data_IF_732654882948
#
_entry.id   IF_732654882948
#
_cell.length_a   1.000
_cell.length_b   1.000
_cell.length_c   1.000
_cell.angle_alpha   90.00
_cell.angle_beta   90.00
_cell.angle_gamma   90.00
#
_symmetry.space_group_name_H-M   'P 1'
#
loop_
_entity.id
_entity.type
_entity.pdbx_description
1 polymer ?
#
# COMPACT_ATOMS: atom_id res chain seq x y z
N UNK A 1 27.86 7.80 -6.49
CA UNK A 1 27.91 6.23 -5.31
C UNK A 1 26.28 5.59 -6.28
N UNK A 2 27.09 4.80 -7.22
CA UNK A 2 25.80 3.57 -7.69
C UNK A 2 25.75 2.60 -6.14
N UNK A 3 23.92 2.60 -5.84
CA UNK A 3 24.04 2.04 -5.07
C UNK A 3 23.80 0.76 -5.84
N UNK A 4 24.33 -0.57 -5.14
CA UNK A 4 23.58 -1.72 -5.46
C UNK A 4 22.71 -2.45 -5.36
N UNK A 5 21.22 -2.12 -6.41
CA UNK A 5 20.41 -2.31 -6.48
C UNK A 5 20.01 -3.80 -6.34
N UNK A 6 20.79 -4.65 -6.61
CA UNK A 6 20.57 -6.16 -6.91
C UNK A 6 20.67 -6.91 -5.11
N UNK A 7 20.83 -6.86 -4.61
CA UNK A 7 20.82 -7.47 -3.31
C UNK A 7 19.70 -7.68 -2.67
N UNK A 8 19.01 -9.01 -2.44
CA UNK A 8 17.49 -9.01 -1.87
C UNK A 8 18.07 -8.57 -0.14
N UNK A 9 16.66 -7.99 0.24
CA UNK A 9 16.77 -7.41 1.75
C UNK A 9 16.85 -8.64 2.57
N UNK A 10 17.96 -8.81 3.67
CA UNK A 10 18.23 -10.50 4.47
C UNK A 10 16.70 -10.06 5.51
N UNK A 11 16.69 -11.37 6.04
CA UNK A 11 15.13 -10.93 7.57
C UNK A 11 16.17 -11.04 8.77
N UNK A 12 17.80 -10.61 8.85
CA UNK A 12 18.17 -9.67 9.80
C UNK A 12 17.88 -8.32 9.81
N UNK A 13 18.01 -7.74 8.46
CA UNK A 13 17.76 -5.95 8.34
C UNK A 13 16.28 -5.77 8.88
N UNK A 14 15.18 -6.82 8.24
CA UNK A 14 14.01 -6.59 8.95
C UNK A 14 14.07 -7.08 10.22
N UNK A 15 14.27 -7.80 10.97
CA UNK A 15 14.25 -7.73 12.61
C UNK A 15 14.70 -6.75 13.39
N UNK A 16 16.09 -6.09 12.47
CA UNK A 16 16.60 -5.09 12.96
C UNK A 16 15.53 -3.52 13.20
N UNK A 17 14.93 -3.98 12.22
CA UNK A 17 14.10 -2.30 12.06
C UNK A 17 12.69 -2.40 12.45
N UNK A 18 12.14 -3.97 12.62
CA UNK A 18 11.05 -4.08 13.83
C UNK A 18 11.66 -3.99 15.24
N UNK A 19 12.74 -4.74 15.38
CA UNK A 19 13.42 -4.16 16.95
C UNK A 19 13.39 -2.80 17.52
N UNK A 20 13.91 -2.06 16.45
CA UNK A 20 14.17 -0.62 16.36
C UNK A 20 12.83 0.06 16.26
N UNK A 21 11.69 0.03 15.72
CA UNK A 21 10.49 0.45 15.65
C UNK A 21 9.61 -0.04 17.24
N UNK A 22 9.50 -1.26 17.33
CA UNK A 22 9.02 -1.69 19.01
C UNK A 22 9.76 -1.09 19.62
N UNK A 23 10.91 -0.60 19.63
CA UNK A 23 12.07 0.65 21.16
C UNK A 23 11.42 1.64 20.65
N UNK A 24 11.11 2.35 19.90
CA UNK A 24 10.88 3.78 19.47
C UNK A 24 8.94 3.75 19.82
N UNK A 25 8.21 2.55 19.61
CA UNK A 25 6.87 2.79 19.82
C UNK A 25 6.71 2.71 21.89
N UNK A 26 8.17 1.73 22.62
CA UNK A 26 7.87 1.72 23.86
C UNK A 26 8.65 3.09 24.84
N UNK A 27 9.59 3.75 23.85
CA UNK A 27 10.11 5.19 24.56
C UNK A 27 9.41 6.36 24.37
N UNK A 28 8.77 6.31 22.76
CA UNK A 28 8.58 7.47 22.48
C UNK A 28 7.19 7.53 22.38
N UNK A 29 6.54 6.78 22.35
CA UNK A 29 5.02 6.46 21.59
C UNK A 29 4.66 6.54 20.20
N UNK A 30 3.51 6.03 19.92
CA UNK A 30 3.12 6.08 19.23
C UNK A 30 3.18 6.77 17.96
N UNK A 31 2.79 7.66 17.94
CA UNK A 31 3.30 9.04 16.47
C UNK A 31 4.58 9.45 16.86
N UNK A 32 5.27 9.39 17.53
CA UNK A 32 6.70 9.97 16.86
C UNK A 32 7.01 8.14 16.43
N UNK A 33 7.18 7.52 17.08
CA UNK A 33 7.47 6.08 16.16
C UNK A 33 7.21 5.95 14.90
N UNK A 34 6.04 6.13 14.71
CA UNK A 34 5.28 6.10 13.39
C UNK A 34 5.90 6.94 12.49
N UNK A 35 5.96 7.99 13.38
CA UNK A 35 6.74 9.00 12.17
C UNK A 35 7.92 9.50 11.55
N UNK A 36 8.52 8.14 12.54
CA UNK A 36 10.53 7.97 12.30
C UNK A 36 10.11 7.23 11.36
N UNK A 37 9.40 5.71 11.39
CA UNK A 37 9.64 4.80 10.70
C UNK A 37 9.36 5.27 9.04
N UNK A 38 8.44 6.30 9.21
CA UNK A 38 7.64 5.64 7.57
C UNK A 38 7.76 7.10 6.84
N UNK A 39 7.89 8.21 7.62
CA UNK A 39 7.95 9.72 7.07
C UNK A 39 8.28 9.66 5.62
N UNK A 40 9.78 9.59 5.68
CA UNK A 40 10.47 9.94 4.16
C UNK A 40 9.99 8.76 3.20
N UNK A 41 9.61 7.58 3.77
CA UNK A 41 9.07 6.43 2.79
C UNK A 41 8.24 6.91 1.93
N UNK A 42 7.03 7.75 3.08
CA UNK A 42 5.87 7.74 2.67
C UNK A 42 5.74 8.96 1.58
N UNK A 43 6.53 9.80 2.24
CA UNK A 43 6.58 11.00 0.88
C UNK A 43 6.95 10.44 -0.26
N UNK A 44 8.24 9.76 -0.48
CA UNK A 44 8.63 8.69 -1.67
C UNK A 44 7.32 7.87 -2.56
N UNK A 45 7.03 7.52 -1.36
CA UNK A 45 5.48 6.58 -2.29
C UNK A 45 4.43 7.73 -2.98
N UNK A 46 4.35 8.84 -2.03
CA UNK A 46 3.40 9.73 -2.30
C UNK A 46 3.47 10.26 -4.03
N UNK A 47 4.98 11.07 -4.18
CA UNK A 47 5.31 11.29 -5.06
C UNK A 47 5.53 10.99 -6.20
N UNK A 48 6.07 9.30 -6.01
CA UNK A 48 5.49 8.81 -7.11
C UNK A 48 4.42 7.85 -7.88
N UNK A 49 3.43 8.11 -7.05
CA UNK A 49 2.04 8.18 -7.27
C UNK A 49 1.39 8.89 -7.75
N UNK A 50 1.82 10.36 -7.83
CA UNK A 50 1.44 12.05 -7.99
C UNK A 50 2.18 12.35 -9.58
N UNK A 51 3.39 11.54 -9.65
CA UNK A 51 3.73 11.43 -10.80
C UNK A 51 2.97 10.53 -11.91
N UNK A 52 2.96 9.23 -11.36
CA UNK A 52 2.46 7.87 -12.43
C UNK A 52 0.84 8.92 -12.76
N UNK A 53 0.35 9.33 -11.93
CA UNK A 53 -1.15 9.70 -12.18
C UNK A 53 -0.97 11.17 -13.10
N UNK A 54 -0.16 12.25 -12.63
CA UNK A 54 0.26 13.49 -13.91
C UNK A 54 1.03 13.15 -15.17
N UNK A 55 1.07 12.27 -15.59
CA UNK A 55 2.05 11.53 -17.25
C UNK A 55 0.86 11.79 -17.75
N UNK A 56 0.98 12.46 -18.72
CA UNK A 56 0.39 12.84 -20.00
C UNK A 56 -0.34 11.81 -20.91
N UNK A 57 -1.08 11.26 -21.40
CA UNK A 57 -1.85 10.12 -22.79
C UNK A 57 -0.44 10.07 -23.78
N UNK A 58 0.74 10.38 -23.24
CA UNK A 58 1.60 9.86 -25.00
C UNK A 58 1.40 8.37 -25.19
N UNK A 59 0.80 8.01 -26.29
CA UNK A 59 1.09 6.75 -26.15
C UNK A 59 1.89 5.71 -25.74
N UNK A 60 1.72 4.83 -24.87
CA UNK A 60 3.17 4.29 -24.32
C UNK A 60 3.43 2.95 -25.17
N UNK A 61 4.73 3.81 -26.35
CA UNK A 61 5.20 2.40 -26.48
C UNK A 61 5.84 1.48 -25.76
N UNK A 62 5.12 0.51 -26.06
CA UNK A 62 5.26 -0.67 -25.53
C UNK A 62 6.43 -0.76 -25.34
N UNK A 63 7.31 -0.24 -24.02
CA UNK A 63 8.85 -0.70 -23.62
C UNK A 63 8.52 -1.87 -22.68
N UNK A 64 9.01 -3.20 -22.94
CA UNK A 64 8.71 -4.52 -22.32
C UNK A 64 9.75 -4.41 -21.20
N UNK A 65 10.50 -3.30 -20.84
CA UNK A 65 11.64 -2.86 -19.87
C UNK A 65 10.51 -2.80 -18.85
N UNK A 66 10.44 -3.77 -17.85
CA UNK A 66 10.05 -3.43 -16.56
C UNK A 66 11.14 -2.39 -15.97
N UNK A 67 10.24 -1.44 -15.65
CA UNK A 67 11.48 -0.27 -15.15
C UNK A 67 11.36 -0.67 -13.68
N UNK A 68 13.17 -0.83 -13.29
CA UNK A 68 14.11 -0.94 -12.45
C UNK A 68 12.92 -0.30 -10.75
N UNK A 69 13.06 -1.17 -10.12
CA UNK A 69 12.29 -0.88 -9.00
C UNK A 69 12.79 0.78 -8.22
N UNK A 70 11.59 1.53 -8.64
CA UNK A 70 11.59 2.68 -7.98
C UNK A 70 12.20 3.17 -6.46
N UNK A 71 12.14 2.13 -5.66
CA UNK A 71 12.34 3.05 -4.32
C UNK A 71 13.58 1.99 -3.95
N UNK A 72 14.49 2.82 -3.07
CA UNK A 72 15.26 2.50 -2.53
C UNK A 72 15.29 1.05 -1.30
N UNK A 73 16.17 0.52 -0.99
CA UNK A 73 16.32 -0.26 0.11
C UNK A 73 16.22 -0.16 1.30
N UNK A 74 16.31 1.00 1.88
CA UNK A 74 15.66 1.49 3.41
C UNK A 74 14.09 1.78 2.83
N UNK A 75 13.84 2.61 1.76
CA UNK A 75 12.02 2.60 1.53
C UNK A 75 11.61 1.67 1.49
N UNK A 76 12.18 0.41 0.65
CA UNK A 76 11.24 -1.15 0.92
C UNK A 76 11.28 -1.31 2.49
N UNK A 77 12.60 -1.53 3.14
CA UNK A 77 12.40 -2.08 4.70
C UNK A 77 11.40 -1.10 5.34
N UNK A 78 11.58 0.20 5.29
CA UNK A 78 10.65 0.80 5.93
C UNK A 78 9.08 0.88 5.70
N UNK A 79 8.51 0.84 4.57
CA UNK A 79 7.28 0.52 4.13
C UNK A 79 6.67 -1.00 4.45
N UNK A 80 7.17 -2.28 4.13
CA UNK A 80 7.24 -3.66 4.36
C UNK A 80 7.21 -3.85 5.83
N UNK A 81 7.92 -3.08 7.13
CA UNK A 81 7.88 -3.28 8.56
C UNK A 81 6.39 -2.74 9.07
N UNK A 82 6.58 -1.05 8.75
CA UNK A 82 5.49 -0.53 8.73
C UNK A 82 4.12 -1.21 8.91
N UNK A 83 3.64 -1.83 7.43
CA UNK A 83 2.63 -2.67 7.05
C UNK A 83 2.59 -3.91 7.95
N UNK A 84 3.32 -4.43 8.31
CA UNK A 84 3.84 -5.79 9.08
C UNK A 84 3.33 -5.28 10.66
N UNK A 85 3.69 -4.31 11.06
CA UNK A 85 3.88 -3.80 12.63
C UNK A 85 2.40 -3.67 13.07
N UNK A 86 1.71 -2.54 11.85
CA UNK A 86 0.75 -1.16 11.68
C UNK A 86 -0.23 -1.60 10.85
N UNK A 87 -1.62 -1.78 11.17
CA UNK A 87 -2.62 -1.78 10.14
C UNK A 87 -2.87 -0.47 9.51
N UNK A 88 -2.51 0.48 10.48
CA UNK A 88 -2.97 1.81 10.26
C UNK A 88 -2.07 1.95 9.04
N UNK A 89 -0.81 2.11 9.38
CA UNK A 89 0.45 2.38 8.32
C UNK A 89 -0.40 1.94 6.54
N UNK A 90 -0.32 0.67 7.03
CA UNK A 90 -0.70 -0.10 5.65
C UNK A 90 -1.90 0.34 5.03
N UNK A 91 -3.03 0.82 5.92
CA UNK A 91 -4.49 1.19 5.59
C UNK A 91 -3.83 3.00 4.80
N UNK A 92 -2.82 3.10 5.62
CA UNK A 92 -2.30 5.07 4.74
C UNK A 92 -2.04 4.98 3.57
N UNK A 93 -0.49 3.66 3.10
CA UNK A 93 -0.05 3.37 1.79
C UNK A 93 -1.47 3.03 0.89
N UNK A 94 -3.01 1.85 1.54
CA UNK A 94 -3.37 1.53 0.65
C UNK A 94 -4.09 2.74 0.11
N UNK A 95 -4.78 3.55 0.98
CA UNK A 95 -5.63 5.02 0.79
C UNK A 95 -5.07 5.95 -0.21
N UNK A 96 -3.83 6.03 0.07
CA UNK A 96 -2.84 6.82 -0.95
C UNK A 96 -2.56 6.14 -2.38
N UNK A 97 -3.29 4.69 -2.54
CA UNK A 97 -3.11 4.47 -3.93
C UNK A 97 -4.41 4.39 -4.30
N UNK A 98 -5.95 4.40 -3.63
CA UNK A 98 -7.14 3.91 -4.44
C UNK A 98 -8.01 5.52 -4.19
N UNK A 99 -7.20 6.55 -3.38
CA UNK A 99 -7.88 7.64 -3.52
C UNK A 99 -6.09 8.90 -3.72
N UNK A 100 -7.27 10.14 -4.22
CA UNK A 100 -6.22 10.82 -4.90
C UNK A 100 -6.03 11.70 -3.57
N UNK A 101 -4.66 12.95 -3.92
CA UNK A 101 -3.95 13.66 -2.72
C UNK A 101 -5.41 14.77 -2.51
N UNK A 102 -5.83 15.13 -3.09
CA UNK A 102 -6.57 16.53 -2.88
C UNK A 102 -8.12 15.85 -1.76
N UNK A 103 -8.30 14.61 -2.02
CA UNK A 103 -8.93 13.80 -1.37
C UNK A 103 -8.62 13.15 0.28
N UNK A 104 -7.15 12.94 -0.16
CA UNK A 104 -6.53 11.88 0.91
C UNK A 104 -5.35 13.09 0.96
N UNK A 105 -5.01 14.07 1.64
CA UNK A 105 -3.93 14.87 1.88
C UNK A 105 -2.72 13.61 2.34
N UNK A 106 -1.45 13.99 2.57
CA UNK A 106 -0.18 13.32 2.96
C UNK A 106 -0.25 13.95 4.59
N UNK A 107 -1.05 15.02 5.22
CA UNK A 107 -0.36 15.24 5.90
C UNK A 107 -2.03 14.43 6.80
N UNK A 108 -2.94 14.52 6.44
CA UNK A 108 -3.95 13.37 6.94
C UNK A 108 -3.87 12.02 6.93
N UNK A 109 -3.28 11.55 6.03
CA UNK A 109 -3.04 10.13 5.99
C UNK A 109 -1.94 9.98 7.27
N UNK A 110 -0.70 10.77 7.01
CA UNK A 110 0.42 10.35 7.76
C UNK A 110 -0.63 10.79 9.57
N UNK A 111 -1.57 11.96 9.69
CA UNK A 111 -2.29 11.81 10.97
C UNK A 111 -2.86 10.54 11.30
N UNK A 112 -3.60 10.08 10.27
CA UNK A 112 -4.46 8.67 10.12
C UNK A 112 -3.33 7.56 10.85
N UNK A 113 -2.63 7.77 10.14
CA UNK A 113 -1.05 6.16 10.90
C UNK A 113 -0.82 6.79 11.80
N UNK A 114 -1.00 7.86 12.85
CA UNK A 114 0.24 8.22 13.82
C UNK A 114 -1.26 8.29 15.23
N UNK A 115 -2.41 8.21 14.23
CA UNK A 115 -3.55 8.39 15.81
C UNK A 115 -5.14 7.78 15.02
N UNK A 116 -4.74 6.49 14.69
CA UNK A 116 -5.87 5.82 13.97
C UNK A 116 -6.74 5.85 14.74
N UNK A 117 -6.89 5.83 16.04
CA UNK A 117 -8.24 5.72 16.55
C UNK A 117 -8.85 7.05 17.48
N UNK A 118 -8.14 7.90 16.37
CA UNK A 118 -8.88 9.66 16.39
C UNK A 118 -10.07 9.50 16.27
N UNK A 119 -11.04 10.06 16.71
CA UNK A 119 -12.53 9.89 15.92
C UNK A 119 -12.28 10.94 14.25
N UNK A 120 -12.04 11.95 14.43
CA UNK A 120 -11.93 12.71 13.38
C UNK A 120 -10.86 11.73 12.05
N UNK A 121 -10.01 11.58 12.46
CA UNK A 121 -9.26 10.40 11.64
C UNK A 121 -9.90 8.79 11.00
N UNK A 122 -10.67 8.35 12.17
CA UNK A 122 -11.50 7.11 11.99
C UNK A 122 -12.64 7.72 10.93
N UNK A 123 -13.81 8.54 11.11
CA UNK A 123 -14.67 9.55 10.33
C UNK A 123 -13.89 9.78 9.14
N UNK A 124 -12.97 10.06 9.19
CA UNK A 124 -12.75 10.74 7.78
C UNK A 124 -12.10 9.98 7.16
N UNK A 125 -11.48 8.43 7.44
CA UNK A 125 -11.08 7.42 6.41
C UNK A 125 -12.47 6.48 6.46
N UNK A 126 -13.91 6.45 6.92
CA UNK A 126 -15.10 5.72 6.46
C UNK A 126 -15.65 6.71 5.86
N UNK A 127 -15.40 8.36 5.73
CA UNK A 127 -15.96 8.58 4.42
C UNK A 127 -15.58 8.50 2.92
N UNK A 128 -14.08 8.35 3.05
CA UNK A 128 -13.14 8.52 1.95
C UNK A 128 -13.60 7.19 1.18
N UNK A 129 -13.91 6.07 2.21
CA UNK A 129 -13.98 4.69 1.55
C UNK A 129 -15.66 4.26 1.17
N UNK A 130 -16.27 5.24 1.84
CA UNK A 130 -17.66 5.55 1.41
C UNK A 130 -17.74 5.93 -0.05
N UNK A 131 -16.80 7.18 -0.05
CA UNK A 131 -17.74 7.76 -1.37
C UNK A 131 -16.89 7.33 -2.15
N UNK A 132 -15.64 6.42 -2.42
CA UNK A 132 -14.35 5.58 -3.33
C UNK A 132 -15.65 4.57 -3.95
N UNK A 133 -16.26 3.42 -2.91
CA UNK A 133 -16.65 2.10 -3.11
C UNK A 133 -18.04 2.52 -3.63
N UNK A 134 -18.81 3.15 -3.12
CA UNK A 134 -20.88 3.46 -3.22
C UNK A 134 -20.90 4.21 -4.14
N UNK A 135 -19.60 4.63 -4.27
CA UNK A 135 -20.21 6.07 -5.43
C UNK A 135 -20.00 5.81 -7.24
N UNK A 136 -21.05 5.48 -7.99
CA UNK A 136 -21.02 4.90 -9.10
C UNK A 136 -19.64 5.62 -10.49
N UNK A 137 -19.73 6.75 -9.81
CA UNK A 137 -18.64 7.99 -10.41
C UNK A 137 -17.19 8.17 -10.07
N UNK A 138 -17.10 7.11 -8.92
CA UNK A 138 -15.87 7.11 -8.53
C UNK A 138 -15.05 6.13 -9.28
N UNK A 139 -14.30 6.22 -10.09
CA UNK A 139 -13.80 5.88 -11.04
C UNK A 139 -12.54 5.53 -10.20
N UNK A 140 -11.61 4.29 -10.49
CA UNK A 140 -9.77 4.07 -10.31
C UNK A 140 -9.06 5.24 -11.12
N UNK A 141 -8.28 5.72 -10.10
CA UNK A 141 -7.08 6.44 -11.47
C UNK A 141 -6.56 5.17 -11.66
N UNK A 142 -6.58 4.57 -12.65
CA UNK A 142 -5.80 3.34 -13.29
C UNK A 142 -3.84 3.98 -12.84
N UNK A 143 -3.58 4.69 -13.43
CA UNK A 143 -2.17 4.84 -13.21
C UNK A 143 -1.56 4.83 -12.18
N UNK A 144 -2.38 5.69 -11.30
CA UNK A 144 -1.95 5.71 -9.93
C UNK A 144 -1.96 4.11 -9.11
N UNK A 145 -2.70 3.75 -9.38
CA UNK A 145 -3.19 2.47 -9.30
C UNK A 145 -2.42 1.38 -9.70
N UNK A 146 -2.05 1.35 -10.81
CA UNK A 146 -0.87 0.47 -11.69
C UNK A 146 0.65 0.58 -10.88
N UNK A 147 0.87 1.53 -11.00
CA UNK A 147 1.99 2.05 -9.94
C UNK A 147 2.10 1.86 -8.72
N UNK A 148 1.41 2.03 -7.64
CA UNK A 148 1.24 1.44 -6.35
C UNK A 148 1.35 0.03 -6.47
N UNK A 149 0.52 -1.00 -7.57
CA UNK A 149 1.04 -2.30 -7.73
C UNK A 149 2.23 -2.79 -7.99
N UNK A 150 3.24 -1.71 -9.29
CA UNK A 150 4.58 -2.13 -9.43
C UNK A 150 4.93 -2.08 -8.32
N UNK A 151 5.26 -0.83 -7.56
CA UNK A 151 5.92 -0.68 -6.23
C UNK A 151 5.96 -1.27 -5.48
N UNK A 152 4.57 -2.07 -5.36
CA UNK A 152 4.90 -3.42 -4.19
C UNK A 152 5.19 -4.54 -4.76
N UNK A 153 4.90 -5.16 -6.06
CA UNK A 153 5.53 -5.69 -6.83
C UNK A 153 7.33 -6.35 -6.35
N UNK A 154 7.76 -5.22 -6.35
CA UNK A 154 8.96 -4.16 -6.51
C UNK A 154 9.67 -5.00 -5.21
N UNK A 155 8.87 -4.25 -4.55
CA UNK A 155 8.96 -4.22 -2.96
C UNK A 155 8.87 -6.16 -2.37
N UNK A 156 8.22 -6.98 -2.80
CA UNK A 156 7.79 -8.15 -2.82
C UNK A 156 9.17 -8.88 -3.41
N UNK A 157 9.81 -8.69 -4.57
CA UNK A 157 10.94 -9.37 -5.45
C UNK A 157 12.00 -8.78 -4.29
N UNK A 158 11.98 -7.81 -3.74
CA UNK A 158 13.33 -7.37 -2.65
C UNK A 158 13.55 -8.26 -1.33
N UNK A 159 12.18 -8.62 -0.99
CA UNK A 159 12.13 -8.46 0.65
C UNK A 159 12.22 -10.05 1.24
N UNK A 160 12.33 -11.35 1.97
CA UNK A 160 12.30 -12.19 2.16
C UNK A 160 10.87 -12.54 2.18
N UNK A 161 10.57 -14.10 2.03
CA UNK A 161 8.97 -14.88 2.04
C UNK A 161 8.21 -14.09 3.38
N UNK A 162 8.37 -14.15 4.90
CA UNK A 162 7.72 -14.43 5.44
C UNK A 162 7.01 -12.76 5.80
N UNK A 163 7.55 -12.27 5.03
CA UNK A 163 7.09 -10.42 5.13
C UNK A 163 6.14 -10.32 4.21
N UNK A 164 5.53 -10.68 2.91
CA UNK A 164 5.21 -10.42 1.99
C UNK A 164 3.83 -10.52 2.07
N UNK A 165 3.52 -10.66 2.68
CA UNK A 165 2.02 -11.20 3.46
C UNK A 165 1.30 -9.41 3.27
N UNK A 166 1.03 -8.53 3.77
CA UNK A 166 0.72 -7.70 3.92
C UNK A 166 0.53 -6.40 2.68
N UNK A 167 2.17 -6.74 1.97
CA UNK A 167 2.23 -6.09 0.37
C UNK A 167 1.50 -7.04 -1.10
N UNK A 168 1.24 -8.17 -0.24
CA UNK A 168 0.31 -8.75 -1.55
C UNK A 168 -1.08 -8.69 -1.26
N UNK A 169 -1.71 -8.75 0.17
CA UNK A 169 -3.25 -8.25 0.91
C UNK A 169 -3.49 -6.88 0.09
N UNK A 170 -2.64 -5.89 0.03
CA UNK A 170 -2.75 -4.31 -0.65
C UNK A 170 -2.83 -4.39 -1.88
N UNK A 171 -1.93 -5.50 -2.37
CA UNK A 171 -2.25 -5.62 -4.15
C UNK A 171 -3.64 -5.87 -4.37
N UNK A 172 -3.72 -6.95 -3.90
CA UNK A 172 -5.17 -7.57 -3.89
C UNK A 172 -6.15 -7.04 -3.48
N UNK A 173 -6.17 -5.82 -2.51
CA UNK A 173 -7.26 -4.83 -3.01
C UNK A 173 -7.04 -3.52 -3.61
N UNK A 174 -6.06 -3.18 -3.94
CA UNK A 174 -5.84 -2.39 -5.31
C UNK A 174 -6.24 -2.88 -6.54
N UNK A 175 -6.32 -4.09 -6.74
CA UNK A 175 -6.48 -5.27 -7.96
C UNK A 175 -8.45 -5.06 -7.88
N UNK A 176 -9.12 -5.17 -6.85
CA UNK A 176 -10.32 -5.34 -6.56
C UNK A 176 -10.88 -4.47 -6.60
N UNK A 177 -10.02 -3.10 -6.47
CA UNK A 177 -10.65 -1.86 -6.65
C UNK A 177 -10.63 -1.17 -8.41
N UNK A 178 -9.87 -1.71 -8.54
CA UNK A 178 -9.25 -2.01 -10.36
C UNK A 178 -10.25 -2.94 -11.28
N UNK A 179 -11.38 -3.56 -10.43
CA UNK A 179 -12.36 -4.81 -10.87
C UNK A 179 -11.14 -5.77 -11.62
N UNK A 180 -10.25 -5.93 -11.38
CA UNK A 180 -9.22 -6.74 -12.11
C UNK A 180 -9.29 -8.41 -11.79
N UNK A 181 -9.24 -9.32 -12.75
CA UNK A 181 -9.26 -11.11 -11.96
C UNK A 181 -8.14 -11.25 -10.96
N UNK A 182 -7.16 -10.70 -11.27
CA UNK A 182 -5.85 -11.04 -10.74
C UNK A 182 -5.83 -10.39 -9.07
N UNK A 183 -6.89 -10.04 -8.25
CA UNK A 183 -7.10 -9.65 -7.08
C UNK A 183 -7.06 -10.88 -6.34
N UNK A 184 -7.53 -11.85 -6.44
CA UNK A 184 -7.76 -13.15 -6.03
C UNK A 184 -6.58 -13.86 -5.63
N UNK A 185 -6.12 -13.79 -6.32
CA UNK A 185 -4.34 -14.89 -6.81
C UNK A 185 -3.63 -13.49 -5.80
N UNK A 186 -3.48 -12.66 -5.68
CA UNK A 186 -2.62 -12.15 -4.40
C UNK A 186 -3.21 -12.32 -3.25
N UNK A 187 -4.78 -12.29 -3.30
CA UNK A 187 -5.41 -12.63 -1.71
C UNK A 187 -4.75 -14.09 -1.61
N UNK A 188 -5.27 -15.19 -2.03
CA UNK A 188 -4.24 -16.39 -1.82
C UNK A 188 -2.76 -16.41 -1.54
N UNK A 189 -1.82 -15.31 -2.29
CA UNK A 189 -0.84 -15.60 -2.14
C UNK A 189 -0.45 -14.91 -0.48
N UNK A 190 -1.40 -13.76 -0.12
CA UNK A 190 -0.70 -13.13 0.98
C UNK A 190 -1.76 -14.20 2.20
N UNK A 191 -2.55 -14.65 2.02
CA UNK A 191 -2.82 -16.00 3.13
C UNK A 191 -1.96 -17.01 3.35
N UNK A 192 -1.62 -17.62 1.80
CA UNK A 192 -0.65 -18.80 2.15
C UNK A 192 0.52 -18.47 2.59
N UNK A 193 0.89 -17.07 3.02
CA UNK A 193 2.30 -16.74 3.96
C UNK A 193 1.35 -16.10 5.41
N UNK A 194 0.47 -15.78 5.61
CA UNK A 194 -0.11 -15.27 6.80
C UNK A 194 -2.20 -15.44 6.56
N UNK A 195 -2.36 -16.73 7.60
CA UNK A 195 -3.52 -16.99 6.70
C UNK A 195 -4.17 -16.17 7.89
N UNK A 196 -4.12 -15.36 9.03
CA UNK A 196 -5.17 -14.48 9.54
C UNK A 196 -5.00 -13.09 8.97
N UNK A 197 -4.09 -12.80 7.87
CA UNK A 197 -4.54 -11.70 7.37
C UNK A 197 -5.86 -11.15 6.51
N UNK A 198 -6.37 -10.14 7.57
CA UNK A 198 -7.61 -9.61 6.92
C UNK A 198 -7.78 -9.01 5.93
N UNK A 199 -6.80 -7.83 5.81
CA UNK A 199 -7.36 -7.50 4.45
C UNK A 199 -7.70 -8.68 3.15
N UNK A 200 -6.45 -9.67 3.01
CA UNK A 200 -7.00 -10.88 2.09
C UNK A 200 -8.06 -11.46 2.42
N UNK A 201 -8.18 -11.89 3.75
CA UNK A 201 -9.27 -12.62 3.56
C UNK A 201 -10.91 -11.51 3.40
N UNK A 202 -10.93 -10.13 3.67
CA UNK A 202 -11.91 -9.59 2.82
C UNK A 202 -12.06 -9.09 1.61
N UNK A 203 -11.04 -9.31 1.15
CA UNK A 203 -10.56 -9.57 -0.59
C UNK A 203 -11.29 -10.78 -1.02
N UNK A 204 -11.10 -12.12 -0.31
CA UNK A 204 -11.26 -13.39 -0.99
C UNK A 204 -13.01 -13.42 -0.96
N UNK A 205 -13.55 -12.96 0.28
CA UNK A 205 -14.48 -12.81 0.56
C UNK A 205 -15.83 -11.93 -0.21
N UNK A 206 -15.34 -10.96 -0.80
CA UNK A 206 -15.67 -10.28 -1.40
C UNK A 206 -16.36 -10.66 -3.15
N UNK A 207 -14.80 -11.41 -3.62
CA UNK A 207 -14.45 -11.82 -4.45
C UNK A 207 -15.41 -12.85 -4.83
N UNK A 208 -15.60 -14.18 -3.77
CA UNK A 208 -16.38 -15.26 -3.75
C UNK A 208 -18.20 -14.63 -3.58
N UNK A 209 -18.30 -13.62 -3.12
CA UNK A 209 -19.88 -13.04 -3.49
C UNK A 209 -20.07 -12.39 -4.24
N UNK A 210 -19.00 -12.16 -5.38
CA UNK A 210 -19.55 -11.76 -6.71
C UNK A 210 -19.31 -9.82 -6.01
N UNK A 211 -19.09 -9.66 -4.82
CA UNK A 211 -19.13 -8.11 -4.68
C UNK A 211 -17.97 -7.16 -5.10
N UNK A 212 -17.87 -6.65 -5.95
CA UNK A 212 -17.42 -5.19 -6.66
C UNK A 212 -17.61 -3.96 -5.91
N UNK A 213 -16.42 -3.06 -6.79
CA UNK A 213 -16.91 -1.22 -6.11
C UNK A 213 -18.27 -1.21 -6.68
N UNK A 214 -19.38 -0.24 -6.40
CA UNK A 214 -20.16 0.33 -7.84
C UNK A 214 -20.02 0.80 -8.85
N UNK A 215 -18.81 1.23 -9.03
CA UNK A 215 -18.53 1.41 -10.33
C UNK A 215 -18.20 0.31 -11.42
N UNK A 216 -18.16 -0.74 -11.07
CA UNK A 216 -18.26 -2.19 -11.78
C UNK A 216 -19.24 -2.70 -11.70
N UNK A 217 -20.55 -1.93 -11.46
CA UNK A 217 -21.70 -2.48 -11.57
C UNK A 217 -22.36 -2.21 -13.01
N UNK A 218 -22.70 -2.87 -14.29
CA UNK A 218 -23.09 -2.59 -15.55
C UNK A 218 -24.22 -1.65 -15.07
N UNK A 219 -24.79 -0.48 -15.85
CA UNK A 219 -25.68 0.11 -16.02
C UNK A 219 -26.75 -0.79 -16.91
#
# INVERSE_FOLDING_TARGET
MTVNRTVRITGTEMKETINQFEQELRSNGTRKAVRSLISEAFLIWMDTLEQASTENDEPCRVSVTRTECSLDRDTVIRITVGMGEMLSIRDAFLISAIVDEQRASREFLMDFAERPKHPGNAQRLEQLLSDAFRDQSARPDLKRCDQAVNMLFDIIDMIPKPYRAQPFAVISYIMWWMGQEGAIAAAISALAIDDQCSLAAIVCSAVERHIGPAWTSET
#
